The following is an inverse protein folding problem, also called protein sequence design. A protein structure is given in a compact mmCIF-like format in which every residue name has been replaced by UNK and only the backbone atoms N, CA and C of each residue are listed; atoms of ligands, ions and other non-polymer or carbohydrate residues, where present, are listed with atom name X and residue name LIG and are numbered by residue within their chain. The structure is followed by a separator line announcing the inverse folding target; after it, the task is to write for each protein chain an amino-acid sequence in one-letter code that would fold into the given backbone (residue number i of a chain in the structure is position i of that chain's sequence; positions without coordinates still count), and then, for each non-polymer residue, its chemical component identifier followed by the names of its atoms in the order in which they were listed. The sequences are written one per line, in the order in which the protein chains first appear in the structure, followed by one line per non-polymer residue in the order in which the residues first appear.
data_IF_678047609320
#
_entry.id   IF_678047609320
#
_cell.length_a   1.000
_cell.length_b   1.000
_cell.length_c   1.000
_cell.angle_alpha   90.00
_cell.angle_beta   90.00
_cell.angle_gamma   90.00
#
_symmetry.space_group_name_H-M   'P 1'
#
loop_
_entity.id
_entity.type
_entity.pdbx_description
1 polymer ?
#
# COMPACT_ATOMS: atom_id res chain seq x y z
N UNK A 1 -5.91 -16.51 -17.36
CA UNK A 1 -5.05 -15.04 -17.00
C UNK A 1 -5.56 -14.47 -15.04
N UNK A 2 -4.42 -14.07 -15.02
CA UNK A 2 -4.22 -13.50 -13.88
C UNK A 2 -4.45 -12.21 -13.64
N UNK A 3 -5.65 -11.01 -13.02
CA UNK A 3 -5.26 -10.09 -13.07
C UNK A 3 -4.23 -8.92 -12.20
N UNK A 4 -3.97 -9.60 -11.07
CA UNK A 4 -3.27 -9.24 -10.29
C UNK A 4 -1.32 -9.98 -10.92
N UNK A 5 -0.60 -9.01 -10.93
CA UNK A 5 0.36 -9.49 -11.19
C UNK A 5 1.50 -10.27 -9.61
N UNK A 6 1.66 -11.08 -9.02
CA UNK A 6 1.91 -11.65 -7.79
C UNK A 6 3.60 -11.04 -7.77
N UNK A 7 4.09 -11.05 -7.18
CA UNK A 7 5.94 -11.27 -6.72
C UNK A 7 5.96 -12.17 -5.38
N UNK A 8 7.45 -12.32 -5.03
CA UNK A 8 7.67 -13.22 -4.53
C UNK A 8 8.36 -12.88 -3.04
N UNK A 9 8.08 -11.47 -3.15
CA UNK A 9 8.34 -10.56 -1.72
C UNK A 9 7.49 -11.10 -0.40
N UNK A 10 7.95 -11.78 0.78
CA UNK A 10 7.13 -11.89 1.94
C UNK A 10 8.24 -11.07 3.00
N UNK A 11 7.35 -9.85 4.02
CA UNK A 11 8.04 -9.14 4.68
C UNK A 11 7.66 -9.92 6.11
N UNK A 12 8.16 -10.13 7.64
CA UNK A 12 7.31 -10.25 8.87
C UNK A 12 8.01 -9.31 9.63
N UNK A 13 7.15 -8.89 10.91
CA UNK A 13 7.60 -7.75 11.76
C UNK A 13 6.24 -7.69 12.66
N UNK A 14 6.15 -6.37 13.08
CA UNK A 14 5.28 -6.37 14.09
C UNK A 14 5.91 -6.02 15.27
N UNK A 15 5.16 -6.29 16.22
CA UNK A 15 5.18 -6.20 17.92
C UNK A 15 4.84 -7.30 18.83
N UNK A 16 4.87 -6.97 19.79
CA UNK A 16 4.62 -8.34 20.79
C UNK A 16 2.77 -8.55 20.41
N UNK A 17 1.79 -7.14 20.61
CA UNK A 17 0.72 -7.52 20.15
C UNK A 17 0.07 -7.83 19.12
N UNK A 18 1.41 -7.54 17.79
CA UNK A 18 0.50 -8.01 16.49
C UNK A 18 1.76 -8.38 15.44
N UNK A 19 1.41 -9.70 15.49
CA UNK A 19 2.47 -10.41 14.60
C UNK A 19 2.02 -9.62 13.06
N UNK A 20 2.96 -8.76 11.87
CA UNK A 20 2.42 -8.50 11.12
C UNK A 20 3.16 -9.20 9.70
N UNK A 21 2.21 -9.70 8.59
CA UNK A 21 2.98 -10.17 7.98
C UNK A 21 3.03 -9.36 6.57
N UNK A 22 3.53 -9.00 5.70
CA UNK A 22 3.18 -8.58 4.20
C UNK A 22 3.54 -9.36 3.37
N UNK A 23 2.35 -10.05 2.70
CA UNK A 23 2.60 -10.96 2.09
C UNK A 23 2.18 -10.62 0.03
N UNK A 24 2.76 -11.36 -0.78
CA UNK A 24 2.46 -10.69 -1.89
C UNK A 24 0.96 -10.71 -2.15
N UNK A 25 0.34 -10.06 -2.59
CA UNK A 25 -0.82 -9.36 -3.41
C UNK A 25 -1.29 -10.72 -4.93
N UNK A 26 -2.19 -11.16 -4.24
CA UNK A 26 -2.70 -11.98 -5.42
C UNK A 26 -4.25 -12.27 -5.72
N UNK A 27 -4.80 -12.82 -7.03
CA UNK A 27 -6.19 -13.00 -7.48
C UNK A 27 -6.93 -13.69 -6.17
N UNK A 28 -6.31 -14.17 -5.46
CA UNK A 28 -6.95 -15.11 -4.59
C UNK A 28 -7.04 -13.92 -3.65
N UNK A 29 -6.76 -12.97 -3.08
CA UNK A 29 -7.26 -11.97 -2.44
C UNK A 29 -8.31 -10.94 -3.14
N UNK A 30 -8.49 -11.15 -4.28
CA UNK A 30 -9.42 -9.82 -4.96
C UNK A 30 -10.89 -9.82 -3.65
N UNK A 31 -11.60 -10.95 -2.64
CA UNK A 31 -12.64 -10.53 -2.34
C UNK A 31 -12.19 -9.77 -0.94
N UNK A 32 -11.41 -9.36 -0.84
CA UNK A 32 -11.12 -8.64 0.06
C UNK A 32 -10.70 -6.97 -0.46
N UNK A 33 -10.51 -6.92 -1.76
CA UNK A 33 -10.39 -6.17 -2.10
C UNK A 33 -11.62 -5.14 -3.12
N UNK A 34 -12.90 -6.35 -3.43
CA UNK A 34 -13.93 -5.85 -3.32
C UNK A 34 -14.51 -5.09 -2.14
N UNK A 35 -14.48 -5.76 -1.33
CA UNK A 35 -14.88 -5.89 0.43
C UNK A 35 -14.87 -4.14 0.77
N UNK A 36 -13.05 -3.78 1.05
CA UNK A 36 -12.77 -2.65 1.25
C UNK A 36 -12.77 -1.67 0.24
N UNK A 37 -12.76 -1.81 -1.07
CA UNK A 37 -13.22 -0.77 -2.08
C UNK A 37 -14.48 -0.08 -2.86
N UNK A 38 -15.62 -1.31 -1.84
CA UNK A 38 -16.82 -0.63 -1.62
C UNK A 38 -17.81 -0.03 -0.56
N UNK A 39 -16.67 0.23 0.34
CA UNK A 39 -16.90 1.10 1.53
C UNK A 39 -16.44 2.11 1.70
N UNK A 40 -17.85 3.12 1.82
CA UNK A 40 -17.06 4.68 1.75
C UNK A 40 -16.33 5.42 2.86
N UNK A 41 -16.40 4.58 3.95
CA UNK A 41 -15.43 4.94 4.97
C UNK A 41 -14.19 5.03 4.57
N UNK A 42 -13.70 3.80 4.30
CA UNK A 42 -12.57 2.94 3.87
C UNK A 42 -12.12 4.19 2.88
N UNK A 43 -12.72 4.23 1.53
CA UNK A 43 -12.12 5.25 0.77
C UNK A 43 -12.18 6.72 0.98
N UNK A 44 -12.80 7.15 2.15
CA UNK A 44 -12.60 8.43 2.75
C UNK A 44 -10.93 8.60 3.31
N UNK A 45 -10.62 8.07 3.85
CA UNK A 45 -9.21 7.83 4.67
C UNK A 45 -8.35 7.36 3.66
N UNK A 46 -8.50 6.88 2.05
CA UNK A 46 -7.37 6.87 1.69
C UNK A 46 -7.46 7.43 0.05
N UNK A 47 -9.19 7.57 -0.16
CA UNK A 47 -9.15 8.37 -1.64
C UNK A 47 -9.22 10.18 -1.65
N UNK A 48 -9.91 10.39 -0.03
CA UNK A 48 -10.70 10.99 -0.10
C UNK A 48 -12.13 11.54 -0.14
N UNK A 49 -12.64 12.39 -0.10
CA UNK A 49 -14.27 13.10 -0.03
C UNK A 49 -14.99 12.17 -1.42
N UNK A 50 -14.20 12.28 -2.82
CA UNK A 50 -15.22 12.23 -3.64
C UNK A 50 -14.92 11.12 -4.20
N UNK A 51 -14.91 9.70 -3.60
CA UNK A 51 -14.85 8.81 -3.98
C UNK A 51 -15.93 7.62 -3.10
N UNK A 52 -16.98 7.23 -3.57
CA UNK A 52 -18.04 6.33 -1.95
C UNK A 52 -17.47 5.01 -2.37
N UNK A 53 -17.27 4.64 -3.84
CA UNK A 53 -17.47 3.13 -3.68
C UNK A 53 -16.75 2.71 -5.64
N UNK A 54 -16.20 1.79 -5.50
CA UNK A 54 -15.32 1.32 -6.68
C UNK A 54 -16.24 -0.31 -7.20
N UNK A 55 -16.49 0.08 -7.90
CA UNK A 55 -17.29 -1.57 -8.70
C UNK A 55 -15.87 -2.33 -8.93
N UNK A 56 -16.34 -3.81 -9.21
CA UNK A 56 -15.10 -4.96 -9.60
C UNK A 56 -14.48 -4.95 -10.55
N UNK A 57 -14.79 -3.94 -11.37
CA UNK A 57 -14.31 -3.79 -13.00
C UNK A 57 -13.15 -2.34 -12.59
N UNK A 58 -13.25 -1.63 -11.59
CA UNK A 58 -12.34 -0.64 -11.08
C UNK A 58 -11.06 -0.82 -10.48
N UNK A 59 -11.60 -1.63 -9.54
CA UNK A 59 -10.58 -2.79 -8.64
C UNK A 59 -9.63 -3.39 -9.66
N UNK A 60 -10.13 -4.39 -10.48
CA UNK A 60 -9.32 -5.09 -11.29
C UNK A 60 -8.58 -4.30 -11.99
N UNK A 61 -9.04 -2.99 -12.60
CA UNK A 61 -8.26 -2.05 -13.48
C UNK A 61 -7.00 -1.48 -12.43
N UNK A 62 -7.82 -1.06 -11.43
CA UNK A 62 -6.36 -0.46 -10.25
C UNK A 62 -5.53 -1.38 -9.75
N UNK A 63 -5.63 -2.27 -9.48
CA UNK A 63 -4.73 -2.94 -8.69
C UNK A 63 -4.27 -3.91 -10.11
N UNK A 64 -4.68 -4.49 -11.06
CA UNK A 64 -3.88 -4.93 -11.97
C UNK A 64 -3.04 -4.18 -12.49
N UNK A 65 -2.95 -2.97 -12.86
CA UNK A 65 -2.60 -1.83 -13.44
C UNK A 65 -1.08 -1.47 -12.31
N UNK A 66 -1.49 -0.85 -11.29
CA UNK A 66 -0.30 -0.99 -10.61
C UNK A 66 0.49 -2.23 -10.06
N UNK A 67 0.70 -3.41 -9.98
CA UNK A 67 0.83 -4.53 -10.01
C UNK A 67 1.97 -4.96 -11.01
N UNK A 68 1.59 -4.49 -12.06
CA UNK A 68 2.32 -4.46 -13.41
C UNK A 68 3.88 -4.28 -13.22
N UNK A 69 4.22 -3.07 -12.63
CA UNK A 69 5.89 -2.52 -12.57
C UNK A 69 6.06 -1.97 -10.77
N UNK A 70 4.80 -2.71 -10.30
CA UNK A 70 5.21 -2.31 -8.48
C UNK A 70 5.19 -3.60 -8.05
N UNK A 71 4.89 -3.08 -6.46
CA UNK A 71 5.20 -4.30 -5.53
C UNK A 71 3.71 -3.66 -4.59
N UNK A 72 2.80 -4.85 -4.65
CA UNK A 72 1.47 -4.73 -3.88
C UNK A 72 1.51 -5.93 -2.77
N UNK A 73 0.88 -5.22 -1.43
CA UNK A 73 1.45 -6.28 -0.61
C UNK A 73 -0.14 -6.60 -0.04
N UNK A 74 -0.47 -7.53 0.62
CA UNK A 74 -1.88 -8.03 1.63
C UNK A 74 -0.93 -7.95 2.93
N UNK A 75 -1.81 -7.18 3.80
CA UNK A 75 -1.47 -6.80 5.08
C UNK A 75 -2.37 -7.92 6.05
N UNK A 76 -1.21 -8.60 7.06
CA UNK A 76 -1.75 -9.41 7.61
C UNK A 76 -1.48 -9.43 9.47
N UNK A 77 -2.55 -9.44 9.91
CA UNK A 77 -2.04 -8.94 11.50
C UNK A 77 -2.65 -10.23 12.16
N UNK A 78 -1.41 -10.77 12.94
CA UNK A 78 -2.39 -12.12 13.86
C UNK A 78 -2.99 -12.82 12.55
N UNK A 79 -2.22 -13.21 11.48
CA UNK A 79 -3.42 -14.28 10.65
C UNK A 79 -4.56 -13.94 10.30
N UNK A 80 -4.72 -12.50 9.71
CA UNK A 80 -5.67 -12.04 9.43
C UNK A 80 -5.85 -10.97 8.15
N UNK A 81 -6.20 -11.14 7.31
CA UNK A 81 -5.98 -9.91 6.23
C UNK A 81 -7.06 -8.76 6.59
N UNK A 82 -6.26 -7.51 6.88
CA UNK A 82 -6.70 -6.37 7.48
C UNK A 82 -6.86 -5.08 6.41
N UNK A 83 -5.80 -4.99 5.31
CA UNK A 83 -6.07 -3.66 4.66
C UNK A 83 -4.63 -4.40 3.27
N UNK A 84 -4.39 -3.83 2.93
CA UNK A 84 -3.16 -3.47 1.79
C UNK A 84 -2.15 -2.22 1.51
N UNK A 85 -1.01 -2.52 1.40
CA UNK A 85 -0.30 -1.31 0.62
C UNK A 85 0.73 -1.47 -0.37
N UNK A 86 1.49 -0.73 -1.00
CA UNK A 86 1.85 -0.49 -2.40
C UNK A 86 3.30 0.18 -2.18
N UNK A 87 4.42 -0.46 -2.72
CA UNK A 87 5.45 0.27 -2.97
C UNK A 87 5.44 0.64 -4.39
N UNK A 88 5.16 1.45 -4.80
CA UNK A 88 5.44 2.08 -6.62
C UNK A 88 6.51 3.12 -6.37
N UNK A 89 6.78 3.31 -8.04
CA UNK A 89 7.56 4.20 -8.70
C UNK A 89 7.23 5.64 -8.63
N UNK A 90 7.65 6.68 -8.07
CA UNK A 90 6.86 7.89 -8.15
C UNK A 90 6.12 8.34 -9.52
N UNK A 91 4.77 8.40 -9.57
CA UNK A 91 3.83 8.65 -10.71
C UNK A 91 3.04 10.15 -10.89
N UNK A 92 3.80 10.83 -9.74
CA UNK A 92 2.77 12.08 -9.52
C UNK A 92 3.97 12.92 -9.79
N UNK A 93 4.21 13.50 -11.46
CA UNK A 93 4.64 14.54 -12.11
C UNK A 93 5.25 15.88 -11.29
N UNK A 94 4.48 16.37 -10.49
CA UNK A 94 4.59 17.63 -9.69
C UNK A 94 5.89 16.99 -8.74
N UNK A 95 5.80 15.87 -7.80
CA UNK A 95 6.62 15.25 -7.04
C UNK A 95 7.92 14.85 -7.79
N UNK A 96 8.09 14.10 -8.84
CA UNK A 96 8.72 13.28 -9.60
C UNK A 96 9.57 14.53 -10.14
N UNK A 97 9.31 16.12 -10.52
CA UNK A 97 10.12 17.07 -10.91
C UNK A 97 11.15 17.75 -10.39
N UNK A 98 10.75 17.55 -8.80
CA UNK A 98 11.44 18.16 -7.69
C UNK A 98 12.73 17.20 -7.38
N UNK A 99 13.03 16.19 -8.17
CA UNK A 99 14.01 15.72 -7.94
C UNK A 99 14.90 14.73 -9.32
N UNK A 100 16.12 14.36 -9.72
CA UNK A 100 17.06 14.59 -10.94
C UNK A 100 16.40 13.73 -11.24
N UNK A 101 16.88 13.08 -12.76
CA UNK A 101 16.35 11.81 -13.16
C UNK A 101 16.90 10.39 -12.84
N UNK A 102 18.22 10.71 -12.11
CA UNK A 102 18.87 9.66 -11.71
C UNK A 102 18.28 9.25 -9.92
N UNK A 103 17.69 10.13 -9.23
CA UNK A 103 16.91 9.57 -7.89
C UNK A 103 15.82 8.95 -8.04
N UNK A 104 16.14 7.42 -7.27
CA UNK A 104 15.28 6.66 -7.09
C UNK A 104 13.92 7.08 -5.70
N UNK A 105 13.29 7.81 -6.68
CA UNK A 105 11.94 8.39 -6.09
C UNK A 105 10.54 6.72 -6.06
N UNK A 106 10.07 7.01 -4.83
CA UNK A 106 9.32 6.32 -4.39
C UNK A 106 7.62 6.40 -3.83
N UNK A 107 6.71 5.98 -3.87
CA UNK A 107 5.88 6.61 -3.28
C UNK A 107 4.80 5.08 -2.44
N UNK A 108 4.90 5.23 -1.26
CA UNK A 108 3.71 4.17 -0.43
C UNK A 108 2.59 4.83 0.11
N UNK A 109 1.46 3.54 -0.70
CA UNK A 109 0.07 3.34 -0.62
C UNK A 109 -0.20 3.09 0.45
N UNK A 110 -1.36 2.49 1.18
CA UNK A 110 -1.81 2.11 2.62
C UNK A 110 -3.17 2.24 2.56
N UNK A 111 -3.87 0.97 2.74
CA UNK A 111 -5.40 0.92 3.32
C UNK A 111 -5.92 0.40 4.02
N UNK A 112 -6.55 0.47 5.41
CA UNK A 112 -6.52 -0.43 6.23
C UNK A 112 -8.50 -0.52 6.02
N UNK A 113 -8.31 -1.66 5.53
CA UNK A 113 -9.69 -1.95 4.88
C UNK A 113 -10.63 -2.17 5.89
N UNK A 114 -10.03 -3.27 7.20
CA UNK A 114 -11.03 -3.39 8.37
C UNK A 114 -10.81 -2.40 9.53
N UNK A 115 -11.94 -2.06 9.88
CA UNK A 115 -11.95 -0.71 11.02
C UNK A 115 -11.83 -1.17 12.10
N UNK A 116 -12.01 -2.38 13.32
CA UNK A 116 -11.42 -2.89 14.08
C UNK A 116 -10.04 -2.86 14.14
N UNK A 117 -9.04 -2.40 12.89
CA UNK A 117 -7.86 -2.53 13.54
C UNK A 117 -7.47 -0.84 13.31
N UNK A 118 -8.33 0.18 13.07
CA UNK A 118 -8.13 1.67 13.09
C UNK A 118 -7.77 2.14 14.43
N UNK A 119 -6.44 2.90 14.81
CA UNK A 119 -6.26 3.88 15.72
C UNK A 119 -5.78 3.08 16.67
N UNK A 120 -4.76 1.73 16.31
CA UNK A 120 -3.97 1.12 17.27
C UNK A 120 -2.85 1.14 16.92
N UNK A 121 -2.30 2.28 15.77
CA UNK A 121 -1.08 1.70 15.69
C UNK A 121 -0.24 1.26 14.64
N UNK A 122 -1.42 0.20 14.34
CA UNK A 122 -0.83 -0.77 13.29
C UNK A 122 -0.21 -0.12 12.06
N UNK A 123 -0.65 0.73 11.30
CA UNK A 123 -0.25 1.53 10.46
C UNK A 123 1.07 1.59 10.15
N UNK A 124 1.51 2.38 11.34
CA UNK A 124 2.79 2.66 11.72
C UNK A 124 3.77 1.31 11.69
N UNK A 125 3.49 0.53 12.11
CA UNK A 125 3.89 -0.44 12.00
C UNK A 125 4.36 -1.28 10.87
N UNK A 126 3.43 -1.55 9.94
CA UNK A 126 3.92 -1.92 8.61
C UNK A 126 4.32 -0.78 7.53
N UNK A 127 4.05 -0.04 7.96
CA UNK A 127 4.77 1.11 7.09
C UNK A 127 6.18 1.14 7.03
N UNK A 128 6.44 1.13 8.27
CA UNK A 128 7.86 1.30 9.02
C UNK A 128 8.87 -0.31 8.33
N UNK A 129 7.66 -1.02 8.07
CA UNK A 129 8.55 -2.57 7.55
C UNK A 129 8.68 -2.41 5.91
N UNK A 130 7.77 -1.81 5.20
CA UNK A 130 7.82 -1.08 3.88
C UNK A 130 9.28 -0.05 3.68
N UNK A 131 9.25 0.60 4.66
CA UNK A 131 10.26 1.72 4.53
C UNK A 131 11.58 1.28 4.52
N UNK A 132 11.34 0.06 5.88
CA UNK A 132 13.09 -0.21 5.96
C UNK A 132 13.58 -1.17 4.73
N UNK A 133 12.40 -1.87 4.04
CA UNK A 133 12.96 -2.71 3.06
C UNK A 133 13.53 -1.94 1.89
N UNK A 134 12.34 -1.01 1.85
CA UNK A 134 13.16 -0.28 0.51
C UNK A 134 14.42 0.15 0.37
N UNK A 135 14.33 1.12 1.83
CA UNK A 135 15.42 1.39 2.09
C UNK A 135 17.23 0.35 2.06
N UNK A 136 16.89 -0.11 2.62
CA UNK A 136 17.87 -1.54 2.94
C UNK A 136 18.14 -2.92 1.73
N UNK A 137 16.97 -3.03 1.23
CA UNK A 137 16.89 -4.00 0.33
C UNK A 137 16.56 -3.91 -1.02
N UNK A 138 16.02 -2.20 -1.87
CA UNK A 138 15.73 -1.96 -2.67
C UNK A 138 16.79 -0.64 -2.72
N UNK A 139 17.43 -0.13 -1.99
CA UNK A 139 18.54 1.51 -1.96
C UNK A 139 17.59 2.25 -2.41
N UNK A 140 16.32 2.36 -2.21
CA UNK A 140 15.43 3.28 -2.62
C UNK A 140 16.31 4.81 -2.02
N UNK A 141 15.83 6.21 -2.81
CA UNK A 141 16.54 7.25 -2.42
C UNK A 141 15.70 8.12 -1.32
N UNK A 142 14.22 8.06 -2.12
CA UNK A 142 13.31 8.95 -1.39
C UNK A 142 12.03 8.25 -1.41
N UNK A 143 11.69 7.79 -0.23
CA UNK A 143 10.41 7.60 -0.04
C UNK A 143 9.31 8.91 0.22
N UNK A 144 8.07 8.72 -0.28
CA UNK A 144 6.50 9.54 -0.12
C UNK A 144 5.73 8.96 0.25
N UNK A 145 5.31 9.04 1.67
CA UNK A 145 4.13 8.26 2.09
C UNK A 145 2.78 9.04 1.72
N UNK A 146 1.48 8.34 1.40
CA UNK A 146 0.18 9.10 1.08
C UNK A 146 -0.54 9.07 1.58
N UNK A 147 -1.26 9.41 2.26
CA UNK A 147 -2.94 8.81 2.47
C UNK A 147 -3.51 10.11 1.96
N UNK A 148 -5.08 9.61 1.80
CA UNK A 148 -6.08 10.41 1.68
C UNK A 148 -6.25 11.82 2.01
N UNK A 149 -6.50 12.15 3.55
CA UNK A 149 -6.66 12.84 4.14
C UNK A 149 -5.38 13.41 5.01
N UNK A 150 -4.17 13.10 4.74
CA UNK A 150 -3.25 13.36 5.41
C UNK A 150 -1.45 13.73 4.62
N UNK A 151 -0.61 14.91 5.01
CA UNK A 151 0.59 15.05 4.58
C UNK A 151 1.42 14.39 5.10
N UNK A 152 2.19 14.04 4.55
CA UNK A 152 3.40 12.98 4.87
C UNK A 152 4.65 14.01 4.22
N UNK A 153 5.79 14.58 5.16
CA UNK A 153 7.25 14.73 4.36
C UNK A 153 7.43 13.79 3.73
N UNK A 154 8.60 14.09 2.92
CA UNK A 154 9.20 12.69 2.47
C UNK A 154 10.53 12.49 3.04
N UNK A 155 10.41 11.00 3.04
CA UNK A 155 11.73 9.95 3.67
C UNK A 155 12.98 10.24 2.86
N UNK A 156 14.09 10.12 3.06
CA UNK A 156 15.37 9.92 2.77
C UNK A 156 16.54 8.80 3.43
N UNK A 157 17.04 8.16 2.35
CA UNK A 157 17.83 7.15 2.99
C UNK A 157 18.89 7.97 3.28
#
# INVERSE_FOLDING_TARGET
MSIIKSHDITLYGGNDAYQIILRPLSDEHLPYLYKWNSDSEVLYWTEGDDVESYPPEVVHEIYGGISQNNLCFLVEVNGRAIGDCWLQKMNLPNVRKMYTGSTDVRRIDMMIGEKNYWGKGIGTLFIGMLVKYAFECEQVDVLHCFCGNCSASPMKR
#
